data_IF_675365591533
#
_entry.id   IF_675365591533
#
_cell.length_a   1.000
_cell.length_b   1.000
_cell.length_c   1.000
_cell.angle_alpha   90.00
_cell.angle_beta   90.00
_cell.angle_gamma   90.00
#
_symmetry.space_group_name_H-M   'P 1'
#
loop_
_entity.id
_entity.type
_entity.pdbx_description
1 polymer ?
#
# COMPACT_ATOMS: atom_id res chain seq x y z
N UNK A 1 -1.80 -11.29 19.03
CA UNK A 1 -1.56 -9.76 18.92
C UNK A 1 -1.36 -8.73 17.43
N UNK A 2 -1.80 -7.81 18.42
CA UNK A 2 -2.06 -6.43 17.02
C UNK A 2 -0.64 -5.88 16.91
N UNK A 3 -0.24 -6.30 15.92
CA UNK A 3 1.15 -5.44 15.89
C UNK A 3 1.03 -3.73 15.17
N UNK A 4 1.53 -3.07 16.21
CA UNK A 4 1.01 -1.99 16.21
C UNK A 4 2.05 -1.18 15.24
N UNK A 5 2.20 -0.29 13.41
CA UNK A 5 2.73 0.17 13.03
C UNK A 5 3.02 1.60 13.92
N UNK A 6 4.24 1.89 13.87
CA UNK A 6 4.50 3.43 14.41
C UNK A 6 4.98 4.49 13.55
N UNK A 7 4.89 4.34 12.23
CA UNK A 7 4.77 5.22 11.16
C UNK A 7 5.32 4.94 9.87
N UNK A 8 5.79 5.72 9.12
CA UNK A 8 6.33 5.22 7.79
C UNK A 8 7.75 5.56 7.37
N UNK A 9 8.39 5.19 7.15
CA UNK A 9 9.78 4.93 6.96
C UNK A 9 10.61 5.56 5.78
N UNK A 10 10.36 7.40 5.90
CA UNK A 10 10.98 7.83 4.62
C UNK A 10 12.48 8.44 4.61
N UNK A 11 13.25 7.94 3.52
CA UNK A 11 14.00 8.66 2.82
C UNK A 11 14.07 9.69 1.90
N UNK A 12 15.44 10.16 1.45
CA UNK A 12 15.35 11.09 -0.19
C UNK A 12 15.44 9.89 -1.11
N UNK A 13 15.74 8.51 -0.55
CA UNK A 13 15.76 7.64 -1.82
C UNK A 13 14.31 6.98 -2.04
N UNK A 14 13.83 6.84 -1.24
CA UNK A 14 12.64 5.94 -1.56
C UNK A 14 11.18 7.12 -1.34
N UNK A 15 11.44 8.09 -0.96
CA UNK A 15 10.48 9.67 -1.42
C UNK A 15 10.65 9.54 -2.82
N UNK A 16 11.69 10.11 -3.15
CA UNK A 16 12.20 10.93 -4.43
C UNK A 16 11.37 9.43 -5.57
N UNK A 17 11.69 8.21 -5.52
CA UNK A 17 11.14 6.88 -6.52
C UNK A 17 10.01 6.67 -6.17
N UNK A 18 8.79 6.88 -4.83
CA UNK A 18 7.74 7.04 -4.85
C UNK A 18 6.75 7.66 -5.75
N UNK A 19 7.38 9.26 -5.09
CA UNK A 19 6.57 10.49 -6.42
C UNK A 19 6.99 10.50 -7.47
N UNK A 20 7.84 9.24 -8.19
CA UNK A 20 8.34 9.42 -9.59
C UNK A 20 6.26 9.31 -10.56
N UNK A 21 5.86 9.14 -10.18
CA UNK A 21 4.78 8.71 -10.92
C UNK A 21 3.49 9.54 -10.44
N UNK A 22 3.81 10.42 -9.78
CA UNK A 22 2.70 11.79 -9.44
C UNK A 22 1.78 11.79 -8.36
N UNK A 23 2.38 10.49 -7.24
CA UNK A 23 1.51 10.44 -6.14
C UNK A 23 2.10 11.34 -5.03
N UNK A 24 1.08 12.11 -4.40
CA UNK A 24 1.91 12.92 -3.00
C UNK A 24 2.23 12.22 -2.31
N UNK A 25 3.03 12.18 -1.20
CA UNK A 25 3.02 11.77 0.20
C UNK A 25 1.91 11.82 0.73
N UNK A 26 0.91 12.66 1.02
CA UNK A 26 -0.21 12.08 1.65
C UNK A 26 -1.41 11.47 1.22
N UNK A 27 -0.98 11.32 -0.05
CA UNK A 27 -1.92 9.86 -1.06
C UNK A 27 -1.00 8.46 -0.47
N UNK A 28 -0.24 8.48 -0.67
CA UNK A 28 0.60 7.46 -0.10
C UNK A 28 0.42 6.86 1.62
N UNK A 29 0.48 8.05 2.36
CA UNK A 29 0.29 7.71 3.33
C UNK A 29 -1.34 7.75 3.66
N UNK A 30 -1.77 8.70 3.10
CA UNK A 30 -3.33 8.80 3.43
C UNK A 30 -4.32 6.88 2.92
N UNK A 31 -3.55 6.34 2.25
CA UNK A 31 -3.87 5.17 2.30
C UNK A 31 -3.68 4.32 2.75
N UNK A 32 -2.40 3.90 3.53
CA UNK A 32 -2.60 2.95 5.02
C UNK A 32 -3.59 3.21 6.14
N UNK A 33 -3.95 4.53 6.29
CA UNK A 33 -5.46 4.68 6.98
C UNK A 33 -6.84 4.62 6.30
N UNK A 34 -6.65 4.13 4.99
CA UNK A 34 -8.22 3.76 4.35
C UNK A 34 -8.20 2.89 4.98
N UNK A 35 -10.18 3.07 4.77
CA UNK A 35 -11.23 1.72 4.87
C UNK A 35 -10.61 0.85 3.96
N UNK A 36 -10.99 1.44 2.66
CA UNK A 36 -10.66 0.34 1.39
C UNK A 36 -9.01 -0.63 1.16
N UNK A 37 -8.21 -0.06 2.27
CA UNK A 37 -6.63 -0.82 1.94
C UNK A 37 -7.10 -2.23 2.24
N UNK A 38 -6.22 -3.10 1.20
CA UNK A 38 -6.44 -4.65 1.00
C UNK A 38 -5.01 -4.53 0.96
N UNK A 39 -4.31 -5.39 1.71
CA UNK A 39 -2.75 -6.13 1.66
C UNK A 39 -2.64 -7.50 1.20
N UNK A 40 -1.82 -7.69 0.72
CA UNK A 40 -1.49 -8.88 -0.09
C UNK A 40 0.11 -9.07 -0.16
N UNK A 41 0.59 -10.74 -0.21
CA UNK A 41 1.48 -10.70 -0.20
C UNK A 41 2.41 -10.56 -2.12
N UNK A 42 3.63 -10.24 -1.72
CA UNK A 42 4.24 -9.62 -2.78
C UNK A 42 5.34 -10.91 -2.97
N UNK A 43 5.28 -11.53 -4.19
CA UNK A 43 6.41 -12.73 -4.90
C UNK A 43 7.27 -12.22 -4.94
N UNK A 44 8.10 -11.78 -4.20
CA UNK A 44 9.25 -10.92 -4.47
C UNK A 44 10.54 -12.33 -3.74
N UNK A 45 11.24 -12.63 -4.18
CA UNK A 45 11.96 -13.62 -3.79
C UNK A 45 12.90 -13.77 -2.67
N UNK A 46 13.79 -12.39 -2.70
CA UNK A 46 14.98 -12.04 -1.77
C UNK A 46 14.76 -11.57 -0.57
N UNK A 47 13.05 -10.90 -0.72
CA UNK A 47 12.89 -9.71 0.51
C UNK A 47 11.45 -9.73 0.78
N UNK A 48 10.97 -10.40 1.84
CA UNK A 48 9.61 -9.91 2.17
C UNK A 48 8.73 -8.72 1.91
N UNK A 49 7.45 -8.82 0.83
CA UNK A 49 6.52 -7.57 0.08
C UNK A 49 5.77 -7.38 0.47
N UNK A 50 5.10 -6.72 0.51
CA UNK A 50 3.56 -6.49 0.65
C UNK A 50 2.89 -5.46 -0.26
N UNK A 51 1.98 -5.63 -1.14
CA UNK A 51 1.37 -4.70 -1.81
C UNK A 51 0.00 -4.44 -1.17
N UNK A 52 -0.15 -3.00 -1.08
CA UNK A 52 -1.28 -2.04 -0.52
C UNK A 52 -1.73 -1.52 -1.68
N UNK A 53 -3.09 -2.08 -1.61
CA UNK A 53 -4.21 -2.11 -3.06
C UNK A 53 -5.43 -0.93 -2.28
N UNK A 54 -5.97 0.17 -2.75
CA UNK A 54 -7.18 1.13 -1.57
C UNK A 54 -7.27 2.35 -2.66
N UNK A 55 -8.21 3.10 -2.02
CA UNK A 55 -7.98 4.56 -2.48
C UNK A 55 -7.32 5.34 -1.26
N UNK A 56 -6.39 6.21 -2.14
CA UNK A 56 -6.20 7.55 -1.52
C UNK A 56 -6.83 8.47 -1.04
N UNK A 57 -7.21 9.69 0.25
CA UNK A 57 -7.65 10.37 -0.04
C UNK A 57 -8.03 11.36 -1.08
N UNK A 58 -7.72 11.61 -2.51
CA UNK A 58 -8.06 11.86 -3.64
C UNK A 58 -9.31 10.94 -4.25
N UNK A 59 -9.85 9.70 -3.56
CA UNK A 59 -10.74 8.95 -3.89
C UNK A 59 -9.89 7.98 -5.26
N UNK A 60 -8.88 8.31 -5.79
CA UNK A 60 -7.85 7.61 -6.71
C UNK A 60 -7.95 5.98 -6.31
N UNK A 61 -7.93 4.78 -6.83
CA UNK A 61 -7.04 3.97 -6.46
C UNK A 61 -5.31 3.52 -6.97
N UNK A 62 -4.75 3.83 -5.79
CA UNK A 62 -3.26 3.00 -5.66
C UNK A 62 -3.12 1.79 -5.30
N UNK A 63 -1.68 1.72 -5.61
CA UNK A 63 -1.00 0.69 -5.58
C UNK A 63 0.54 0.56 -5.11
N UNK A 64 1.05 0.71 -3.98
CA UNK A 64 1.82 0.77 -3.14
C UNK A 64 2.50 -0.72 -3.13
N UNK A 65 4.25 -0.77 -3.12
CA UNK A 65 4.69 -1.89 -2.92
C UNK A 65 5.15 -1.35 -1.54
N UNK A 66 5.89 -2.36 -0.55
CA UNK A 66 6.15 -1.77 0.13
C UNK A 66 7.02 -3.08 1.30
N UNK A 67 7.92 -2.96 2.63
CA UNK A 67 8.66 -3.73 3.24
C UNK A 67 7.48 -3.34 4.62
N UNK A 68 8.33 -4.15 5.52
CA UNK A 68 8.17 -3.68 7.27
C UNK A 68 9.49 -3.47 8.31
N UNK A 69 10.04 -2.76 8.28
CA UNK A 69 11.20 -2.20 8.99
C UNK A 69 11.00 -2.39 10.81
N UNK A 70 11.87 -3.23 11.59
CA UNK A 70 12.06 -2.70 12.48
C UNK A 70 13.17 -1.60 13.40
N UNK A 71 12.70 -0.38 13.64
CA UNK A 71 13.61 0.92 13.71
C UNK A 71 13.28 1.09 14.64
N UNK A 72 14.25 1.10 15.55
CA UNK A 72 14.74 1.17 17.41
C UNK A 72 13.40 0.45 18.49
N UNK A 73 13.30 -0.64 17.62
CA UNK A 73 12.35 -1.20 18.39
C UNK A 73 10.66 -0.96 18.14
N UNK A 74 10.59 -0.11 16.94
CA UNK A 74 9.56 0.23 16.40
C UNK A 74 9.20 -0.48 14.76
N UNK A 75 7.99 -1.28 14.63
CA UNK A 75 7.82 -1.21 13.26
C UNK A 75 7.14 -0.19 12.36
N UNK A 76 7.59 -0.11 11.57
CA UNK A 76 7.38 1.31 10.24
C UNK A 76 7.09 0.49 9.09
N UNK A 77 6.35 1.01 8.57
CA UNK A 77 5.86 0.99 7.26
C UNK A 77 7.37 1.44 5.67
N UNK A 78 8.22 1.12 4.93
CA UNK A 78 8.86 1.41 4.15
C UNK A 78 8.50 1.32 2.90
N UNK A 79 7.94 2.28 2.03
CA UNK A 79 7.57 2.34 0.60
C UNK A 79 8.23 2.39 -0.33
N UNK A 80 8.84 1.34 -0.91
CA UNK A 80 9.19 0.37 -2.17
C UNK A 80 8.84 1.25 -3.25
N UNK A 81 7.76 1.37 -3.35
CA UNK A 81 7.23 2.07 -5.04
C UNK A 81 5.64 2.14 -4.61
N UNK A 82 5.38 3.09 -5.70
CA UNK A 82 4.03 3.57 -5.52
C UNK A 82 3.51 4.58 -6.65
N UNK A 83 2.54 3.79 -6.99
CA UNK A 83 1.29 4.67 -8.22
C UNK A 83 0.15 4.56 -8.41
N UNK A 84 -0.91 5.32 -9.12
CA UNK A 84 -1.85 5.00 -9.56
C UNK A 84 -1.80 3.84 -10.39
N UNK A 85 -3.38 3.39 -10.20
CA UNK A 85 -4.24 2.08 -10.64
C UNK A 85 -4.02 2.20 -12.02
N UNK A 86 -4.18 1.42 -13.20
CA UNK A 86 -4.84 1.49 -13.96
C UNK A 86 -6.13 0.60 -14.51
N UNK A 87 -6.85 1.58 -15.08
CA UNK A 87 -8.68 1.31 -14.89
C UNK A 87 -8.58 -0.56 -15.43
N UNK A 88 -7.85 -0.89 -16.34
CA UNK A 88 -7.94 -2.62 -16.22
C UNK A 88 -8.00 -3.25 -15.14
N UNK A 89 -6.81 -2.60 -14.09
CA UNK A 89 -6.44 -3.43 -12.75
C UNK A 89 -7.45 -3.25 -11.74
N UNK A 90 -7.75 -1.38 -11.21
CA UNK A 90 -9.26 -0.99 -10.96
C UNK A 90 -10.01 -2.33 -10.98
N UNK A 91 -10.84 -2.75 -12.22
CA UNK A 91 -12.09 -3.59 -12.67
C UNK A 91 -11.71 -4.31 -11.91
N UNK A 92 -10.35 -5.33 -12.62
CA UNK A 92 -9.74 -6.74 -11.81
C UNK A 92 -10.26 -6.72 -10.22
N UNK A 93 -9.32 -5.56 -9.39
CA UNK A 93 -9.42 -5.22 -8.20
C UNK A 93 -10.96 -5.43 -7.69
N UNK A 94 -11.73 -4.40 -8.63
CA UNK A 94 -13.37 -3.96 -7.66
C UNK A 94 -14.18 -5.27 -7.68
N UNK A 95 -13.52 -6.18 -9.08
CA UNK A 95 -14.40 -7.74 -9.02
C UNK A 95 -14.17 -8.38 -8.19
N UNK A 96 -13.06 -8.70 -7.84
CA UNK A 96 -12.30 -9.39 -6.54
C UNK A 96 -12.82 -8.86 -5.27
N UNK A 97 -13.31 -7.63 -5.41
CA UNK A 97 -13.33 -7.51 -3.69
C UNK A 97 -14.90 -7.60 -3.44
N UNK A 98 -16.20 -7.54 -4.67
CA UNK A 98 -17.52 -7.68 -5.13
C UNK A 98 -17.28 -9.08 -4.95
N UNK A 99 -16.69 -10.07 -4.97
CA UNK A 99 -16.84 -11.58 -4.84
C UNK A 99 -16.90 -12.38 -3.72
N UNK A 100 -15.67 -11.01 -3.09
CA UNK A 100 -15.40 -11.36 -1.27
C UNK A 100 -16.72 -10.86 -0.21
N UNK A 101 -17.06 -10.18 -0.77
CA UNK A 101 -18.21 -9.49 -0.14
C UNK A 101 -19.14 -10.56 0.06
N UNK A 102 -19.48 -11.34 -1.08
CA UNK A 102 -20.85 -11.93 -1.49
C UNK A 102 -20.29 -13.21 -0.66
N UNK A 103 -19.78 -13.58 -0.03
CA UNK A 103 -19.60 -14.70 0.60
C UNK A 103 -20.44 -14.68 1.84
N UNK A 104 -20.86 -15.51 2.50
CA UNK A 104 -21.53 -15.36 4.00
C UNK A 104 -20.12 -15.53 4.62
N UNK A 105 -19.79 -14.76 5.53
CA UNK A 105 -19.23 -15.02 6.64
C UNK A 105 -18.94 -15.73 7.42
#
# INVERSE_FOLDING_TARGET
MRTEIAGIDWDEGNLAKCQKHGLSIEEIEGLFGSDTLTVFPDPFPDEQRLRAIGRAPSGRHVFVVYTIRDIGGALHIRPISARYMHEKEIRHYERQQAATSRLPK
#
